data_IF_758324707270
#
_entry.id   IF_758324707270
#
_cell.length_a   1.000
_cell.length_b   1.000
_cell.length_c   1.000
_cell.angle_alpha   90.00
_cell.angle_beta   90.00
_cell.angle_gamma   90.00
#
_symmetry.space_group_name_H-M   'P 1'
#
loop_
_entity.id
_entity.type
_entity.pdbx_description
1 polymer ?
#
# COMPACT_ATOMS: atom_id res chain seq x y z
N UNK A 1 23.44 -1.35 -0.10
CA UNK A 1 22.08 -1.74 -1.05
C UNK A 1 20.94 -1.14 -0.83
N UNK A 2 20.46 -0.53 1.29
CA UNK A 2 19.58 0.08 1.79
C UNK A 2 19.28 1.24 1.59
N UNK A 3 20.41 2.12 0.55
CA UNK A 3 20.37 3.41 -0.20
C UNK A 3 19.32 3.79 -1.19
N UNK A 4 18.60 2.36 -1.55
CA UNK A 4 18.02 2.75 -3.23
C UNK A 4 16.39 2.18 -2.56
N UNK A 5 15.74 1.17 -1.31
CA UNK A 5 14.89 1.08 -1.27
C UNK A 5 13.82 2.54 -1.67
N UNK A 6 13.16 2.41 -2.27
CA UNK A 6 11.82 3.28 -3.01
C UNK A 6 10.39 2.66 -2.27
N UNK A 7 9.83 3.31 -1.43
CA UNK A 7 8.64 3.43 -1.50
C UNK A 7 7.55 4.05 -2.96
N UNK A 8 7.34 2.62 -3.72
CA UNK A 8 6.32 3.12 -4.89
C UNK A 8 4.95 3.27 -4.58
N UNK A 9 4.26 3.02 -3.80
CA UNK A 9 2.80 3.06 -3.46
C UNK A 9 2.38 2.44 -2.21
N UNK A 10 1.26 2.76 -1.63
CA UNK A 10 0.86 2.20 -0.52
C UNK A 10 -0.56 2.59 -0.60
N UNK A 11 -0.96 1.34 0.31
CA UNK A 11 -2.68 1.44 0.74
C UNK A 11 -2.99 1.26 2.10
N UNK A 12 -4.13 2.01 2.84
CA UNK A 12 -4.71 1.76 4.07
C UNK A 12 -5.63 1.51 3.95
N UNK A 13 -6.12 0.18 4.80
CA UNK A 13 -7.48 -0.58 4.67
C UNK A 13 -7.93 -0.23 6.19
N UNK A 14 -9.09 0.34 6.28
CA UNK A 14 -9.98 -0.10 7.73
C UNK A 14 -11.06 -0.66 6.96
N UNK A 15 -10.84 -2.15 7.48
CA UNK A 15 -12.41 -2.96 7.42
C UNK A 15 -13.17 -3.02 8.23
N UNK A 16 -14.32 -3.09 8.37
CA UNK A 16 -15.63 -2.90 9.38
C UNK A 16 -16.64 -4.22 9.14
N UNK A 17 -17.68 -4.39 9.93
CA UNK A 17 -18.88 -4.90 9.78
C UNK A 17 -19.59 -3.99 8.72
N UNK A 18 -20.27 -4.89 7.80
CA UNK A 18 -21.28 -4.19 6.56
C UNK A 18 -22.01 -3.50 7.16
N UNK A 19 -21.99 -2.16 6.95
CA UNK A 19 -22.58 -1.06 6.70
C UNK A 19 -23.63 -0.61 5.62
N UNK A 20 -24.62 -1.06 5.69
CA UNK A 20 -26.00 -0.59 4.69
C UNK A 20 -26.14 0.73 4.36
N UNK A 21 -26.10 1.31 5.33
CA UNK A 21 -26.17 3.02 5.30
C UNK A 21 -24.82 4.08 4.90
N UNK A 22 -24.00 3.44 4.68
CA UNK A 22 -22.58 3.86 4.22
C UNK A 22 -23.07 5.35 3.45
N UNK A 23 -23.93 5.00 2.77
CA UNK A 23 -24.06 6.27 1.15
C UNK A 23 -24.80 7.47 2.26
N UNK A 24 -25.47 6.83 3.02
CA UNK A 24 -26.20 8.24 3.98
C UNK A 24 -24.74 8.95 4.56
N UNK A 25 -23.67 8.84 5.06
CA UNK A 25 -22.65 8.75 5.55
C UNK A 25 -21.85 10.16 4.00
N UNK A 26 -22.32 10.04 2.92
CA UNK A 26 -21.27 10.63 1.75
C UNK A 26 -20.58 12.28 2.17
N UNK A 27 -22.56 12.79 3.07
CA UNK A 27 -22.08 14.33 3.36
C UNK A 27 -20.77 14.70 4.47
N UNK A 28 -21.02 13.21 5.72
CA UNK A 28 -20.21 13.44 6.78
C UNK A 28 -18.70 13.77 5.95
N UNK A 29 -18.35 12.28 4.89
CA UNK A 29 -17.18 12.24 4.77
C UNK A 29 -16.52 13.48 3.80
N UNK A 30 -17.68 14.11 2.75
CA UNK A 30 -16.94 15.68 2.15
C UNK A 30 -16.66 16.29 3.13
N UNK A 31 -17.54 16.45 4.61
CA UNK A 31 -17.12 17.49 5.15
C UNK A 31 -15.74 17.12 5.83
N UNK A 32 -15.73 16.15 6.52
CA UNK A 32 -14.32 16.07 7.56
C UNK A 32 -13.29 16.00 6.46
N UNK A 33 -13.39 15.74 5.22
CA UNK A 33 -12.14 15.57 4.24
C UNK A 33 -11.90 16.72 2.99
N UNK A 34 -12.83 17.48 2.84
CA UNK A 34 -12.78 18.78 2.07
C UNK A 34 -11.06 19.67 1.59
N UNK A 35 -10.40 19.81 2.80
CA UNK A 35 -9.71 20.01 2.97
C UNK A 35 -8.38 19.91 2.08
N UNK A 36 -8.41 18.17 1.81
CA UNK A 36 -7.42 17.34 1.52
C UNK A 36 -7.83 16.88 0.30
N UNK A 37 -9.30 16.73 -0.06
CA UNK A 37 -9.75 15.62 -1.22
C UNK A 37 -10.72 16.61 -1.40
N UNK A 38 -11.11 16.53 -3.11
CA UNK A 38 -12.00 17.02 -3.79
C UNK A 38 -13.12 16.65 -3.58
N UNK A 39 -13.85 17.79 -3.45
CA UNK A 39 -15.56 17.64 -3.17
C UNK A 39 -16.68 18.38 -4.70
N UNK A 40 -17.42 18.10 -4.90
CA UNK A 40 -17.96 16.49 -4.28
C UNK A 40 -17.62 14.95 -4.66
N UNK A 41 -17.37 13.98 -3.75
CA UNK A 41 -17.19 12.85 -4.06
C UNK A 41 -17.64 12.42 -5.28
N UNK A 42 -17.06 11.25 -5.71
CA UNK A 42 -17.96 10.36 -6.78
C UNK A 42 -18.76 9.51 -6.32
N UNK A 43 -19.57 9.82 -6.55
CA UNK A 43 -20.91 8.64 -6.04
C UNK A 43 -20.90 7.37 -7.17
N UNK A 44 -20.98 6.04 -6.68
CA UNK A 44 -21.59 5.09 -7.60
C UNK A 44 -22.57 4.54 -7.30
N UNK A 45 -23.46 4.65 -8.72
CA UNK A 45 -24.66 4.02 -8.41
C UNK A 45 -25.30 2.49 -8.83
N UNK A 46 -25.01 1.91 -7.57
CA UNK A 46 -25.13 0.70 -7.53
C UNK A 46 -25.95 -0.05 -6.19
N UNK A 47 -26.57 -0.53 -6.44
CA UNK A 47 -27.82 -1.14 -5.34
C UNK A 47 -27.13 -1.85 -4.08
N UNK A 48 -27.89 -1.37 -2.61
CA UNK A 48 -26.89 -1.51 -1.62
C UNK A 48 -27.25 -3.24 -1.38
N UNK A 49 -27.53 -3.99 -2.03
CA UNK A 49 -27.97 -5.39 -1.68
C UNK A 49 -26.41 -6.11 -2.32
N UNK A 50 -26.13 -5.17 -3.49
CA UNK A 50 -24.57 -5.73 -4.26
C UNK A 50 -23.53 -5.64 -3.53
N UNK A 51 -22.63 -6.31 -4.21
CA UNK A 51 -21.31 -6.72 -3.27
C UNK A 51 -20.88 -5.62 -2.50
N UNK A 52 -20.98 -5.66 -0.96
CA UNK A 52 -20.48 -4.57 0.05
C UNK A 52 -19.10 -4.52 0.02
N UNK A 53 -17.91 -5.28 -0.83
CA UNK A 53 -16.67 -4.37 -1.01
C UNK A 53 -16.58 -3.38 -2.31
N UNK A 54 -18.05 -3.32 -3.17
CA UNK A 54 -17.85 -2.49 -4.05
C UNK A 54 -17.86 -0.64 -3.95
N UNK A 55 -17.00 -0.01 -4.17
CA UNK A 55 -16.86 1.13 -3.63
C UNK A 55 -18.50 1.83 -3.94
N UNK A 56 -19.15 2.94 -2.86
CA UNK A 56 -20.35 3.13 -2.80
C UNK A 56 -20.28 5.09 -3.10
N UNK A 57 -18.48 5.13 -2.80
CA UNK A 57 -18.21 6.88 -3.26
C UNK A 57 -16.85 6.84 -3.06
N UNK A 58 -15.89 7.37 -3.88
CA UNK A 58 -14.70 8.01 -3.80
C UNK A 58 -14.18 9.24 -4.27
N UNK A 59 -13.20 9.58 -3.57
CA UNK A 59 -12.32 11.06 -4.02
C UNK A 59 -10.96 10.96 -4.60
N UNK A 60 -10.04 12.12 -4.96
CA UNK A 60 -9.06 11.93 -5.27
C UNK A 60 -8.70 13.09 -4.39
N UNK A 61 -7.17 13.15 -3.78
CA UNK A 61 -6.80 14.32 -2.91
C UNK A 61 -6.93 15.84 -4.01
N UNK A 62 -6.58 16.38 -3.93
CA UNK A 62 -6.24 17.90 -4.14
C UNK A 62 -5.35 17.97 -5.53
N UNK A 63 -4.45 17.65 -4.91
CA UNK A 63 -3.07 17.16 -6.18
C UNK A 63 -3.07 15.78 -6.74
N UNK A 64 -4.07 15.17 -6.62
CA UNK A 64 -4.33 13.21 -7.47
C UNK A 64 -3.49 12.47 -6.70
N UNK A 65 -2.27 13.00 -6.08
CA UNK A 65 -1.60 11.73 -5.67
C UNK A 65 -1.99 10.71 -4.69
N UNK A 66 -3.55 10.86 -3.81
CA UNK A 66 -3.86 9.98 -3.24
C UNK A 66 -5.36 9.71 -3.89
N UNK A 67 -6.14 8.50 -3.39
CA UNK A 67 -7.36 8.25 -3.81
C UNK A 67 -8.31 7.53 -2.31
N UNK A 68 -9.37 7.91 -2.13
CA UNK A 68 -9.97 7.38 -1.16
C UNK A 68 -10.94 6.61 -2.08
N UNK A 69 -11.74 5.26 -1.28
CA UNK A 69 -12.66 4.64 -1.91
C UNK A 69 -13.48 4.13 -1.06
N UNK A 70 -14.48 4.09 -0.18
CA UNK A 70 -15.59 3.79 0.37
C UNK A 70 -16.35 3.42 -0.29
N UNK A 71 -16.86 1.49 1.00
CA UNK A 71 -17.80 0.98 0.32
C UNK A 71 -18.21 0.30 1.27
N UNK A 72 -19.33 -0.88 1.66
CA UNK A 72 -19.94 -0.75 2.69
C UNK A 72 -19.34 -1.48 3.65
N UNK A 73 -18.01 -2.05 3.08
CA UNK A 73 -16.88 -2.75 4.27
C UNK A 73 -15.54 -2.67 4.62
N UNK A 74 -15.41 -1.34 3.86
CA UNK A 74 -14.00 -1.25 3.71
C UNK A 74 -14.15 0.36 3.80
N UNK A 75 -12.91 0.93 3.94
CA UNK A 75 -12.66 2.58 3.50
C UNK A 75 -11.17 2.40 3.18
N UNK A 76 -10.74 2.81 1.92
CA UNK A 76 -9.23 2.29 1.30
C UNK A 76 -9.11 3.59 0.63
N UNK A 77 -7.27 3.92 1.63
CA UNK A 77 -6.68 5.20 1.54
C UNK A 77 -5.46 4.49 0.21
N UNK A 78 -5.43 4.98 -0.96
CA UNK A 78 -4.15 4.64 -1.26
C UNK A 78 -3.44 5.53 -2.35
N UNK A 79 -1.86 5.52 -2.22
CA UNK A 79 -1.44 6.87 -2.85
C UNK A 79 -0.27 6.35 -3.98
N UNK A 80 -0.39 7.16 -4.64
CA UNK A 80 1.22 6.71 -5.52
C UNK A 80 2.04 8.07 -5.79
N UNK A 81 3.18 7.56 -5.12
CA UNK A 81 4.26 8.68 -5.02
C UNK A 81 5.19 9.00 -6.06
N UNK A 82 5.87 9.92 -6.58
CA UNK A 82 6.33 10.36 -7.86
C UNK A 82 7.98 10.10 -7.54
N UNK A 83 8.86 10.46 -8.49
CA UNK A 83 10.15 9.91 -8.33
C UNK A 83 11.16 10.87 -7.30
N UNK A 84 10.32 12.09 -6.67
CA UNK A 84 11.25 13.28 -6.11
C UNK A 84 10.96 12.89 -4.45
N UNK A 85 9.49 12.03 -4.64
CA UNK A 85 8.92 11.69 -3.28
C UNK A 85 8.86 9.84 -2.75
N UNK A 86 9.36 9.60 -3.58
CA UNK A 86 9.28 7.62 -3.44
C UNK A 86 10.95 7.21 -2.47
N UNK A 87 12.09 8.12 -2.45
CA UNK A 87 12.74 7.57 -1.72
C UNK A 87 12.87 8.41 -0.24
N UNK A 88 11.84 9.39 0.00
CA UNK A 88 12.32 10.29 1.48
C UNK A 88 11.19 9.49 1.99
N UNK A 89 11.74 8.56 3.00
CA UNK A 89 10.40 7.83 3.42
C UNK A 89 9.79 8.77 4.53
N UNK A 90 10.83 9.33 5.57
CA UNK A 90 10.10 10.47 6.44
C UNK A 90 9.04 10.84 6.15
N UNK A 91 9.13 11.61 5.03
CA UNK A 91 7.97 12.44 3.90
C UNK A 91 6.98 10.97 4.07
N UNK A 92 6.96 10.37 3.75
CA UNK A 92 6.21 9.56 3.31
C UNK A 92 5.18 9.15 4.31
N UNK A 93 5.96 8.70 5.76
CA UNK A 93 4.91 8.85 6.85
C UNK A 93 4.27 10.13 7.56
N UNK A 94 5.19 10.95 7.06
CA UNK A 94 4.35 12.49 7.64
C UNK A 94 2.99 11.94 6.51
N UNK A 95 3.42 12.29 5.29
CA UNK A 95 2.03 12.62 4.35
C UNK A 95 1.19 11.57 4.69
N UNK A 96 1.30 10.28 4.75
CA UNK A 96 -0.10 9.42 5.45
C UNK A 96 -0.54 9.94 6.79
N UNK A 97 0.45 9.56 7.48
CA UNK A 97 0.02 10.35 8.92
C UNK A 97 -1.28 11.55 8.86
N UNK A 98 -0.77 12.26 8.23
CA UNK A 98 -1.73 13.29 7.81
C UNK A 98 -3.15 13.28 7.61
N UNK A 99 -2.62 12.29 5.84
CA UNK A 99 -4.31 11.65 5.84
C UNK A 99 -5.09 10.92 6.60
N UNK A 100 -4.44 10.03 7.28
CA UNK A 100 -5.28 9.16 8.13
C UNK A 100 -5.69 9.85 9.24
N UNK A 101 -5.35 11.08 10.08
CA UNK A 101 -5.71 11.49 11.34
C UNK A 101 -7.20 11.54 11.32
N UNK A 102 -7.69 12.50 10.02
CA UNK A 102 -9.04 12.10 9.65
C UNK A 102 -9.79 10.98 9.46
N UNK A 103 -9.43 10.44 8.63
CA UNK A 103 -10.12 8.97 7.99
C UNK A 103 -10.06 8.18 9.44
N UNK A 104 -8.90 7.73 10.13
CA UNK A 104 -9.66 7.12 11.17
C UNK A 104 -10.74 7.42 11.71
N UNK A 105 -10.81 9.04 12.05
CA UNK A 105 -12.15 9.06 13.17
C UNK A 105 -13.44 8.98 12.53
N UNK A 106 -13.52 8.71 10.98
CA UNK A 106 -15.01 8.66 10.21
C UNK A 106 -14.57 6.85 10.44
N UNK A 107 -13.93 6.10 10.39
CA UNK A 107 -13.73 5.00 10.22
C UNK A 107 -14.22 4.34 12.07
N UNK A 108 -13.60 4.78 13.10
CA UNK A 108 -14.16 4.70 14.68
C UNK A 108 -15.31 4.63 14.85
N UNK A 109 -15.95 5.28 14.02
CA UNK A 109 -17.95 5.13 14.56
C UNK A 109 -18.25 4.06 13.44
N UNK A 110 -17.24 3.18 12.74
CA UNK A 110 -17.51 2.02 12.61
C UNK A 110 -17.08 0.47 13.17
N UNK A 111 -18.17 -0.69 13.15
CA UNK A 111 -17.41 -2.14 13.72
C UNK A 111 -16.22 -2.35 13.13
N UNK A 112 -15.02 -1.68 13.20
CA UNK A 112 -13.80 -2.28 12.87
C UNK A 112 -13.60 -3.70 13.23
N UNK A 113 -13.34 -4.41 12.47
CA UNK A 113 -12.36 -5.77 12.38
C UNK A 113 -11.23 -6.16 12.06
N UNK A 114 -10.51 -5.09 11.27
CA UNK A 114 -8.95 -5.05 11.26
C UNK A 114 -8.46 -3.86 10.63
N UNK A 115 -7.60 -3.28 10.83
CA UNK A 115 -6.31 -2.15 9.74
C UNK A 115 -5.51 -3.10 8.87
N UNK A 116 -5.86 -3.22 7.91
CA UNK A 116 -4.22 -3.04 6.91
C UNK A 116 -3.68 -2.14 6.29
N UNK A 117 -2.44 -2.43 6.02
CA UNK A 117 -1.30 -1.54 5.74
C UNK A 117 -0.45 -2.43 4.43
N UNK A 118 -1.04 -1.85 3.58
CA UNK A 118 -0.16 -2.48 1.93
C UNK A 118 1.09 -1.13 2.01
N UNK A 119 2.13 -1.63 1.76
CA UNK A 119 3.05 -1.07 0.85
C UNK A 119 3.78 -1.94 -0.11
N UNK A 120 4.13 -0.90 -1.23
CA UNK A 120 5.03 -1.02 -2.42
C UNK A 120 6.57 -0.97 -1.90
N UNK A 121 7.52 -1.80 -1.99
CA UNK A 121 8.98 -0.97 -2.07
C UNK A 121 9.53 -1.52 -3.50
N UNK A 122 10.84 -1.02 -3.85
CA UNK A 122 11.28 -1.13 -5.19
C UNK A 122 12.93 -1.11 -4.97
N UNK A 123 14.06 -1.83 -5.20
CA UNK A 123 14.78 -1.62 -5.69
C UNK A 123 15.06 -2.11 -7.48
N UNK A 124 15.90 -1.10 -7.80
CA UNK A 124 16.22 -1.30 -9.20
C UNK A 124 17.57 -1.79 -9.03
N UNK A 125 18.00 -2.34 -10.08
CA UNK A 125 19.11 -3.63 -10.17
C UNK A 125 18.87 -3.65 -12.00
N UNK A 126 20.61 -4.03 -11.82
CA UNK A 126 20.94 -4.43 -13.81
C UNK A 126 20.33 -5.47 -14.13
N UNK A 127 19.62 -5.77 -15.47
CA UNK A 127 19.67 -6.85 -15.39
C UNK A 127 20.12 -8.20 -15.22
N UNK A 128 21.36 -8.09 -15.83
CA UNK A 128 22.47 -9.03 -15.50
C UNK A 128 23.03 -9.39 -14.11
N UNK A 129 22.44 -8.75 -13.10
CA UNK A 129 22.68 -9.46 -12.07
C UNK A 129 21.88 -9.49 -11.07
N UNK A 130 20.80 -9.29 -11.33
CA UNK A 130 19.10 -9.82 -10.50
C UNK A 130 19.11 -11.24 -10.10
N UNK A 131 19.37 -12.16 -11.35
CA UNK A 131 19.26 -13.53 -11.14
C UNK A 131 20.25 -14.26 -10.09
N UNK A 132 21.47 -13.94 -10.00
CA UNK A 132 22.69 -13.92 -9.37
C UNK A 132 22.47 -13.40 -7.81
N UNK A 133 21.83 -12.12 -7.55
CA UNK A 133 21.22 -11.36 -6.44
C UNK A 133 20.27 -12.59 -5.92
N UNK A 134 19.47 -12.65 -6.82
CA UNK A 134 18.20 -13.75 -5.88
C UNK A 134 18.55 -15.28 -5.76
N UNK A 135 19.55 -16.09 -6.36
CA UNK A 135 19.85 -16.68 -5.69
C UNK A 135 20.82 -16.78 -4.62
N UNK A 136 21.65 -15.98 -4.59
CA UNK A 136 22.61 -15.64 -3.15
C UNK A 136 21.73 -14.86 -2.11
N UNK A 137 20.86 -14.33 -2.50
CA UNK A 137 20.20 -14.14 -0.86
C UNK A 137 18.86 -15.02 -0.70
N UNK A 138 18.43 -15.87 -1.33
CA UNK A 138 17.15 -17.02 -1.35
C UNK A 138 17.74 -18.39 -1.50
N UNK A 139 19.02 -18.80 -1.76
CA UNK A 139 19.51 -20.03 -1.63
C UNK A 139 18.55 -21.15 -2.42
N UNK A 140 17.64 -20.34 -3.92
CA UNK A 140 17.40 -20.97 -4.63
C UNK A 140 17.92 -21.43 -5.72
N UNK A 141 18.43 -22.35 -6.06
CA UNK A 141 19.44 -23.34 -6.71
C UNK A 141 18.84 -23.26 -8.45
N UNK A 142 17.58 -23.00 -8.48
CA UNK A 142 17.32 -23.52 -9.49
C UNK A 142 17.14 -21.97 -10.23
N UNK A 143 17.25 -20.70 -9.87
CA UNK A 143 17.68 -19.20 -10.12
C UNK A 143 18.86 -19.42 -11.00
N UNK A 144 18.34 -19.67 -12.52
CA UNK A 144 19.61 -19.44 -13.61
C UNK A 144 19.72 -18.59 -14.74
N UNK A 145 20.63 -18.08 -15.32
CA UNK A 145 20.57 -16.78 -16.21
C UNK A 145 19.27 -16.65 -17.24
N UNK A 146 18.91 -17.86 -17.26
CA UNK A 146 17.25 -18.02 -18.07
C UNK A 146 16.20 -17.81 -17.13
N UNK A 147 15.94 -17.43 -16.31
CA UNK A 147 15.18 -17.11 -15.11
C UNK A 147 14.27 -15.74 -15.47
N UNK A 148 13.34 -16.02 -16.04
CA UNK A 148 12.58 -14.78 -16.70
C UNK A 148 11.66 -14.20 -15.49
N UNK A 149 11.31 -15.11 -14.69
CA UNK A 149 10.24 -14.65 -13.58
C UNK A 149 10.54 -15.14 -12.33
N UNK A 150 10.52 -14.75 -11.14
CA UNK A 150 10.79 -14.93 -9.51
C UNK A 150 9.76 -14.40 -8.96
N UNK A 151 9.26 -15.30 -7.64
CA UNK A 151 8.46 -14.95 -6.80
C UNK A 151 8.54 -15.77 -5.78
N UNK A 152 8.60 -15.16 -4.43
CA UNK A 152 8.72 -15.69 -3.20
C UNK A 152 7.88 -14.93 -2.48
N UNK A 153 7.02 -15.61 -1.28
CA UNK A 153 5.89 -15.21 -0.57
C UNK A 153 6.32 -16.08 0.72
N UNK A 154 5.85 -15.00 1.91
CA UNK A 154 5.62 -15.99 3.38
C UNK A 154 4.95 -15.04 4.18
N UNK A 155 4.28 -15.58 4.59
CA UNK A 155 3.75 -14.54 5.68
C UNK A 155 3.50 -15.72 7.63
N UNK A 156 4.09 -14.55 8.25
CA UNK A 156 4.29 -15.10 9.55
C UNK A 156 3.49 -13.66 10.88
N UNK A 157 3.25 -14.23 12.24
CA UNK A 157 3.05 -13.77 13.06
C UNK A 157 4.18 -12.92 13.44
N UNK A 158 3.71 -11.36 14.00
CA UNK A 158 4.67 -10.27 14.17
C UNK A 158 4.27 -9.59 15.38
N UNK A 159 5.53 -9.06 16.28
CA UNK A 159 5.04 -8.64 17.32
C UNK A 159 3.36 -8.84 18.43
N UNK A 160 3.14 -10.64 17.84
CA UNK A 160 1.71 -10.85 18.67
C UNK A 160 0.40 -9.90 17.41
N UNK A 161 0.38 -9.10 17.53
CA UNK A 161 -0.45 -7.48 17.32
C UNK A 161 -0.55 -7.77 15.68
N UNK A 162 0.07 -8.58 14.67
CA UNK A 162 0.22 -8.23 13.39
C UNK A 162 0.69 -9.69 12.75
N UNK A 163 -0.35 -9.44 11.35
CA UNK A 163 0.49 -10.53 10.48
C UNK A 163 1.28 -9.83 9.72
N UNK A 164 2.32 -10.39 9.52
CA UNK A 164 3.34 -9.59 8.37
C UNK A 164 3.29 -11.12 7.19
N UNK A 165 2.62 -10.30 5.78
CA UNK A 165 2.58 -10.98 4.49
C UNK A 165 4.23 -10.38 3.90
N UNK A 166 4.79 -10.81 3.41
CA UNK A 166 6.15 -10.59 2.61
C UNK A 166 5.35 -11.29 0.94
N UNK A 167 5.61 -10.31 -0.09
CA UNK A 167 5.65 -11.12 -1.49
C UNK A 167 7.28 -10.08 -1.63
N UNK A 168 8.08 -10.85 -2.47
CA UNK A 168 9.38 -10.42 -3.56
C UNK A 168 9.28 -11.20 -4.71
N UNK A 169 9.52 -10.08 -5.83
CA UNK A 169 8.97 -10.66 -7.36
C UNK A 169 9.88 -9.67 -8.09
N UNK A 170 10.31 -10.16 -9.14
CA UNK A 170 10.95 -9.76 -10.21
C UNK A 170 10.34 -8.29 -10.64
N UNK A 171 10.14 -7.16 -10.98
CA UNK A 171 9.58 -6.47 -12.14
C UNK A 171 10.48 -5.94 -13.25
N UNK A 172 9.65 -5.60 -14.41
CA UNK A 172 9.66 -4.89 -15.36
C UNK A 172 9.38 -3.98 -15.80
N UNK A 173 9.86 -2.60 -15.86
CA UNK A 173 8.84 -1.17 -16.05
C UNK A 173 9.48 -0.61 -17.19
N UNK A 174 8.11 -0.56 -18.24
CA UNK A 174 9.16 0.53 -19.78
C UNK A 174 9.37 1.94 -18.62
N UNK A 175 10.36 2.61 -19.48
CA UNK A 175 10.34 3.74 -19.50
C UNK A 175 9.65 4.85 -20.56
N UNK A 176 8.89 5.71 -19.71
CA UNK A 176 7.75 6.21 -20.82
C UNK A 176 8.58 7.80 -21.29
N UNK A 177 8.47 8.54 -22.00
CA UNK A 177 8.25 9.53 -21.75
C UNK A 177 7.44 10.87 -22.75
N UNK A 178 7.64 12.01 -22.33
CA UNK A 178 6.60 12.95 -22.75
C UNK A 178 6.94 13.36 -23.97
N UNK A 179 5.82 13.46 -24.85
CA UNK A 179 5.78 13.92 -26.40
C UNK A 179 5.14 15.43 -25.72
N UNK A 180 6.20 16.22 -26.34
CA UNK A 180 5.24 17.98 -26.12
C UNK A 180 4.50 18.37 -26.62
N UNK A 181 4.87 18.07 -27.73
CA UNK A 181 3.26 18.48 -29.00
C UNK A 181 2.08 17.64 -28.86
N UNK A 182 2.46 16.63 -28.37
CA UNK A 182 0.87 15.21 -27.97
C UNK A 182 0.45 15.38 -26.75
N UNK A 183 1.38 15.49 -25.89
CA UNK A 183 1.22 15.85 -24.43
C UNK A 183 0.80 14.03 -24.35
N UNK A 184 1.22 13.47 -25.33
CA UNK A 184 1.60 11.55 -24.67
C UNK A 184 2.39 11.33 -24.32
N UNK A 185 2.19 10.10 -23.08
CA UNK A 185 3.15 9.24 -22.55
C UNK A 185 3.28 8.29 -24.29
N UNK A 186 4.88 7.98 -24.63
CA UNK A 186 5.00 7.08 -25.47
C UNK A 186 6.37 6.41 -24.72
N UNK A 187 6.01 4.72 -25.20
CA UNK A 187 7.00 4.22 -24.65
C UNK A 187 8.69 4.82 -24.98
N UNK A 188 9.79 3.97 -24.33
CA UNK A 188 11.20 4.51 -25.17
C UNK A 188 11.74 3.26 -25.70
N UNK A 189 10.97 1.82 -25.68
CA UNK A 189 11.49 0.33 -25.78
C UNK A 189 12.62 0.48 -24.68
N UNK A 190 12.85 1.08 -23.76
CA UNK A 190 13.92 1.34 -22.84
C UNK A 190 13.18 0.43 -21.49
N UNK A 191 13.94 -0.49 -20.49
CA UNK A 191 13.01 -1.16 -19.73
C UNK A 191 14.21 -0.95 -18.36
N UNK A 192 13.41 -0.41 -17.35
CA UNK A 192 13.82 -0.84 -15.91
C UNK A 192 13.43 -2.09 -15.23
N UNK A 193 14.76 -2.58 -14.57
CA UNK A 193 14.46 -4.17 -14.15
C UNK A 193 14.90 -3.36 -12.15
N UNK A 194 14.54 -4.29 -11.72
CA UNK A 194 14.25 -4.63 -10.28
C UNK A 194 14.03 -5.91 -9.55
N UNK A 195 13.70 -5.67 -8.21
CA UNK A 195 13.01 -6.43 -7.19
C UNK A 195 12.05 -5.51 -6.13
N UNK A 196 10.52 -6.21 -6.77
CA UNK A 196 9.31 -5.43 -5.80
C UNK A 196 9.05 -5.89 -4.72
N UNK A 197 9.08 -5.64 -3.46
CA UNK A 197 8.55 -6.04 -2.03
C UNK A 197 7.62 -5.79 -1.48
N UNK A 198 6.39 -6.37 -1.36
CA UNK A 198 5.23 -6.03 -1.25
C UNK A 198 4.78 -6.30 0.15
N UNK A 199 5.24 -5.20 0.93
CA UNK A 199 4.64 -5.62 2.65
C UNK A 199 2.98 -5.57 2.95
N UNK A 200 2.43 -6.61 3.45
CA UNK A 200 0.95 -6.24 3.98
C UNK A 200 1.24 -6.78 5.62
N UNK A 201 1.18 -5.56 6.06
CA UNK A 201 0.94 -5.97 7.83
C UNK A 201 -0.53 -5.24 8.46
N UNK A 202 -1.14 -6.34 8.88
CA UNK A 202 -2.26 -5.97 9.46
C UNK A 202 -2.91 -6.99 10.88
N UNK A 203 -4.19 -5.85 11.14
CA UNK A 203 -3.92 -6.46 13.15
C UNK A 203 -5.61 -7.07 12.90
N UNK A 204 -5.75 -8.22 12.24
CA UNK A 204 -6.21 -9.45 12.42
C UNK A 204 -5.79 -9.92 13.50
N UNK A 205 -4.63 -10.42 13.89
CA UNK A 205 -4.01 -11.67 15.13
C UNK A 205 -4.87 -10.63 16.56
N UNK A 206 -4.54 -9.41 16.19
CA UNK A 206 -5.11 -8.39 17.70
C UNK A 206 -6.56 -8.36 17.81
N UNK A 207 -6.85 -8.38 16.74
CA UNK A 207 -8.88 -8.64 17.14
C UNK A 207 -9.26 -9.60 17.06
N UNK A 208 -8.94 -10.92 16.76
CA UNK A 208 -8.97 -12.28 16.78
C UNK A 208 -9.22 -12.59 18.80
N UNK A 209 -7.95 -11.79 19.40
CA UNK A 209 -7.66 -11.55 20.30
C UNK A 209 -8.83 -11.12 21.66
N UNK A 210 -8.59 -9.32 21.26
CA UNK A 210 -9.35 -8.66 21.77
C UNK A 210 -10.96 -8.20 21.63
N UNK A 211 -11.08 -8.66 19.96
CA UNK A 211 -12.57 -7.99 19.88
C UNK A 211 -12.58 -6.62 20.13
N UNK A 212 -12.15 -5.99 19.87
CA UNK A 212 -12.50 -4.02 20.01
C UNK A 212 -11.53 -3.75 19.52
N UNK A 213 -11.64 -2.30 18.96
CA UNK A 213 -10.96 -1.56 18.39
C UNK A 213 -10.32 -0.71 19.22
N UNK A 214 -8.70 -0.43 19.01
CA UNK A 214 -7.92 0.26 20.15
C UNK A 214 -8.12 1.60 18.91
N UNK A 215 -8.05 2.85 19.45
CA UNK A 215 -7.50 4.15 18.65
C UNK A 215 -6.05 4.46 18.76
N UNK A 216 -5.13 4.08 19.60
CA UNK A 216 -3.62 3.62 19.16
C UNK A 216 -2.95 2.81 18.07
N UNK A 217 -4.24 1.91 17.84
CA UNK A 217 -4.18 0.68 16.82
C UNK A 217 -3.48 0.97 15.37
N UNK A 218 -4.09 2.14 14.82
CA UNK A 218 -2.92 2.90 13.67
C UNK A 218 -1.70 3.39 13.80
N UNK A 219 -1.34 3.91 15.08
CA UNK A 219 -0.18 4.61 15.20
C UNK A 219 0.64 3.11 15.25
N UNK A 220 0.42 2.17 16.44
CA UNK A 220 1.17 1.18 16.68
C UNK A 220 1.40 0.50 15.07
N UNK A 221 0.05 0.12 14.21
CA UNK A 221 0.59 -0.44 13.03
C UNK A 221 1.80 0.55 12.20
N UNK A 222 1.58 2.10 12.07
CA UNK A 222 2.19 3.04 10.84
C UNK A 222 3.52 2.68 11.45
N UNK A 223 3.64 3.06 12.72
CA UNK A 223 5.44 3.04 13.21
C UNK A 223 6.31 1.28 13.07
N UNK A 224 5.28 0.57 13.44
CA UNK A 224 5.88 -0.99 13.09
C UNK A 224 5.81 -1.01 11.45
N UNK A 225 5.23 -0.53 10.61
CA UNK A 225 5.59 -0.70 9.22
C UNK A 225 6.83 0.25 9.22
N UNK A 226 6.88 1.62 9.03
CA UNK A 226 8.04 2.22 9.30
C UNK A 226 9.33 1.47 9.68
N UNK A 227 9.31 1.20 10.62
CA UNK A 227 10.69 0.50 11.47
C UNK A 227 10.88 -0.57 10.75
N UNK A 228 10.02 -1.46 10.18
CA UNK A 228 10.32 -2.95 9.29
C UNK A 228 10.95 -2.17 7.78
N UNK A 229 10.60 -0.65 7.31
CA UNK A 229 11.05 -0.45 6.26
C UNK A 229 12.23 -0.13 6.52
N UNK A 230 12.51 1.18 7.43
CA UNK A 230 13.75 1.71 7.64
C UNK A 230 14.86 1.00 8.47
N UNK A 231 14.43 -0.27 9.04
CA UNK A 231 15.63 -1.16 9.54
C UNK A 231 16.29 -2.45 8.46
N UNK A 232 15.12 -2.80 7.48
CA UNK A 232 15.63 -4.21 6.65
C UNK A 232 16.53 -3.57 5.61
N UNK A 233 16.84 -4.73 5.25
CA UNK A 233 17.33 -4.43 3.88
C UNK A 233 16.54 -5.54 2.66
N UNK A 234 16.81 -5.45 1.31
CA UNK A 234 16.02 -6.34 0.73
C UNK A 234 16.52 -7.53 1.13
N UNK A 235 17.67 -8.12 1.34
CA UNK A 235 18.40 -9.29 1.65
C UNK A 235 17.48 -10.06 2.84
N UNK A 236 17.23 -9.22 3.74
CA UNK A 236 16.34 -9.76 5.00
C UNK A 236 14.83 -10.37 4.60
N UNK A 237 14.05 -9.19 3.46
CA UNK A 237 13.04 -9.37 3.22
C UNK A 237 13.12 -11.12 1.91
N UNK A 238 14.12 -10.87 1.52
CA UNK A 238 14.37 -12.40 0.67
C UNK A 238 14.90 -13.71 1.34
N UNK A 239 15.42 -13.31 2.76
CA UNK A 239 15.37 -14.27 3.50
C UNK A 239 14.75 -14.72 4.81
N UNK A 240 13.85 -13.89 4.44
CA UNK A 240 12.77 -14.19 5.62
C UNK A 240 13.06 -13.54 6.94
N UNK A 241 14.15 -12.78 7.47
CA UNK A 241 14.95 -12.33 8.49
C UNK A 241 14.39 -10.82 9.45
N UNK A 242 13.05 -11.09 8.84
CA UNK A 242 12.23 -9.66 9.38
C UNK A 242 11.69 -9.82 10.42
#
# INVERSE_FOLDING_TARGET
MKDNLYIDNSQIVFSFARNMEIRKRLFEFEDALKDEFKVPFITVAIPDELDPNIPRFKSQSQNGHSKIEVSQSRITLATKYDEKFKLDHHQIEKYIRAKVANLSKLADSENINFIGYIIELGIYLEPSHINDFLRENTGAFSIKEDCKDFSIYYSKNYKLDFYLNVKCSKFKEQKLILHNETKTLRPTGQFNHGISIILDVNTKPFFERHRTFEKSLYDKLNKTVFEIINTKSIEAYLKGEI
#
